data_IF_725354644588
#
_entry.id   IF_725354644588
#
_cell.length_a   1.000
_cell.length_b   1.000
_cell.length_c   1.000
_cell.angle_alpha   90.00
_cell.angle_beta   90.00
_cell.angle_gamma   90.00
#
_symmetry.space_group_name_H-M   'P 1'
#
loop_
_entity.id
_entity.type
_entity.pdbx_description
1 polymer ?
#
# COMPACT_ATOMS: atom_id res chain seq x y z
N UNK A 1 -4.64 17.18 2.09
CA UNK A 1 -4.08 15.66 2.97
C UNK A 1 -5.38 14.81 2.59
N UNK A 2 -6.83 14.69 2.62
CA UNK A 2 -7.73 13.66 3.02
C UNK A 2 -7.51 13.28 1.02
N UNK A 3 -7.32 14.14 0.43
CA UNK A 3 -7.59 13.66 -1.48
C UNK A 3 -6.35 12.62 -1.74
N UNK A 4 -5.55 12.94 -0.81
CA UNK A 4 -3.58 12.40 -1.07
C UNK A 4 -3.65 11.06 -0.52
N UNK A 5 -4.28 10.77 0.72
CA UNK A 5 -4.87 9.70 1.30
C UNK A 5 -5.96 8.52 0.64
N UNK A 6 -6.59 9.20 0.38
CA UNK A 6 -8.12 8.22 -0.97
C UNK A 6 -7.21 8.44 -2.33
N UNK A 7 -6.46 8.97 -2.66
CA UNK A 7 -5.14 8.65 -3.89
C UNK A 7 -4.94 6.83 -3.48
N UNK A 8 -4.08 7.34 -2.10
CA UNK A 8 -3.16 6.29 -2.14
C UNK A 8 -3.95 4.79 -1.87
N UNK A 9 -5.14 5.63 -0.99
CA UNK A 9 -5.94 4.15 -0.82
C UNK A 9 -6.74 3.56 -2.10
N UNK A 10 -7.14 4.07 -3.21
CA UNK A 10 -7.72 3.90 -4.48
C UNK A 10 -6.08 3.33 -5.22
N UNK A 11 -5.15 3.46 -5.19
CA UNK A 11 -3.84 2.81 -5.80
C UNK A 11 -3.99 1.67 -5.11
N UNK A 12 -3.82 1.13 -3.91
CA UNK A 12 -3.73 0.44 -3.52
C UNK A 12 -4.99 -0.85 -3.56
N UNK A 13 -6.39 -0.55 -3.36
CA UNK A 13 -7.43 -1.32 -4.02
C UNK A 13 -7.96 -1.77 -4.91
N UNK A 14 -7.63 -1.01 -6.03
CA UNK A 14 -7.52 -0.94 -7.69
C UNK A 14 -6.59 -2.20 -8.21
N UNK A 15 -5.54 -1.94 -7.40
CA UNK A 15 -4.90 -3.59 -8.18
C UNK A 15 -5.60 -4.90 -7.15
N UNK A 16 -5.74 -4.49 -6.27
CA UNK A 16 -6.21 -5.63 -5.16
C UNK A 16 -7.46 -6.56 -6.12
N UNK A 17 -8.45 -5.02 -5.99
CA UNK A 17 -9.74 -5.76 -6.87
C UNK A 17 -9.24 -6.58 -7.62
N UNK A 18 -8.71 -5.65 -8.70
CA UNK A 18 -7.86 -6.81 -10.12
C UNK A 18 -7.61 -8.58 -9.50
N UNK A 19 -6.93 -8.19 -8.51
CA UNK A 19 -6.01 -9.76 -8.01
C UNK A 19 -7.29 -10.61 -7.28
N UNK A 20 -8.23 -10.31 -6.82
CA UNK A 20 -9.34 -10.91 -6.10
C UNK A 20 -10.18 -11.32 -7.72
N UNK A 21 -10.53 -9.88 -8.10
CA UNK A 21 -11.30 -10.56 -9.65
C UNK A 21 -10.60 -11.86 -10.79
N UNK A 22 -9.44 -11.52 -10.82
CA UNK A 22 -9.01 -12.65 -11.45
C UNK A 22 -8.44 -13.93 -10.82
N UNK A 23 -8.79 -13.96 -9.11
CA UNK A 23 -8.83 -15.59 -8.78
C UNK A 23 -7.01 -15.23 -8.13
N UNK A 24 -6.47 -14.43 -7.96
CA UNK A 24 -5.01 -13.89 -7.72
C UNK A 24 -4.99 -14.04 -6.21
N UNK A 25 -5.95 -13.61 -5.90
CA UNK A 25 -6.14 -13.09 -4.33
C UNK A 25 -7.41 -13.84 -3.37
N UNK A 26 -7.19 -13.95 -2.44
CA UNK A 26 -8.67 -14.64 -1.87
C UNK A 26 -9.16 -13.60 -1.49
N UNK A 27 -10.64 -13.34 -1.72
CA UNK A 27 -12.13 -11.97 -1.24
C UNK A 27 -11.49 -11.61 0.24
N UNK A 28 -10.88 -12.54 0.89
CA UNK A 28 -10.05 -12.09 2.44
C UNK A 28 -9.16 -10.82 2.26
N UNK A 29 -8.85 -10.54 0.86
CA UNK A 29 -7.39 -9.56 0.77
C UNK A 29 -8.55 -7.91 0.88
N UNK A 30 -10.06 -8.39 0.85
CA UNK A 30 -10.35 -6.69 0.92
C UNK A 30 -10.32 -6.22 2.17
N UNK A 31 -10.09 -6.96 3.13
CA UNK A 31 -10.24 -6.04 4.43
C UNK A 31 -8.77 -5.63 5.17
N UNK A 32 -7.92 -5.38 3.75
CA UNK A 32 -6.53 -5.11 3.87
C UNK A 32 -6.83 -3.76 3.14
N UNK A 33 -7.64 -3.38 2.68
CA UNK A 33 -8.04 -2.33 2.27
C UNK A 33 -8.60 -1.03 3.31
N UNK A 34 -9.28 -1.62 4.48
CA UNK A 34 -9.31 -1.20 5.83
C UNK A 34 -8.15 -0.92 6.34
N UNK A 35 -7.40 -1.79 6.45
CA UNK A 35 -5.58 -1.93 7.36
C UNK A 35 -4.97 -0.62 6.48
N UNK A 36 -4.91 -0.75 5.34
CA UNK A 36 -4.10 0.42 4.79
C UNK A 36 -4.52 1.79 5.12
N UNK A 37 -5.40 2.17 5.49
CA UNK A 37 -5.67 3.32 6.18
C UNK A 37 -4.79 4.01 7.46
N UNK A 38 -4.73 2.86 8.72
CA UNK A 38 -4.01 3.82 9.24
C UNK A 38 -2.54 3.42 9.24
N UNK A 39 -2.43 2.40 8.48
CA UNK A 39 -1.18 2.21 8.02
C UNK A 39 -0.37 3.46 6.93
N UNK A 40 -1.32 3.81 6.15
CA UNK A 40 -1.02 5.49 5.40
C UNK A 40 -1.00 6.27 6.36
N UNK A 41 -1.50 6.84 7.21
CA UNK A 41 -1.44 7.55 7.91
C UNK A 41 -0.08 7.97 8.98
N UNK A 42 0.27 6.86 9.36
CA UNK A 42 1.45 6.59 10.25
C UNK A 42 2.84 6.37 9.20
N UNK A 43 2.37 6.28 8.09
CA UNK A 43 3.26 6.49 6.50
C UNK A 43 3.82 7.97 6.82
N UNK A 44 3.08 8.61 6.62
CA UNK A 44 3.28 10.03 7.10
C UNK A 44 4.05 10.54 7.74
N UNK A 45 4.41 9.65 9.11
CA UNK A 45 5.75 10.19 10.21
C UNK A 45 6.69 10.14 9.25
N UNK A 46 7.21 9.46 7.84
CA UNK A 46 8.53 8.79 7.50
C UNK A 46 8.22 10.41 6.21
N UNK A 47 6.79 10.87 5.93
CA UNK A 47 7.28 11.61 4.31
C UNK A 47 7.20 12.83 5.01
N UNK A 48 7.94 13.93 5.37
CA UNK A 48 7.27 15.42 5.92
C UNK A 48 8.39 16.25 5.24
N UNK A 49 9.22 16.03 4.29
CA UNK A 49 9.80 16.85 3.54
C UNK A 49 9.53 16.90 2.43
N UNK A 50 9.82 18.41 1.48
CA UNK A 50 8.99 18.26 0.60
C UNK A 50 10.35 18.07 -0.33
N UNK A 51 10.54 17.20 -1.60
CA UNK A 51 11.56 16.96 -2.36
C UNK A 51 11.22 16.27 -3.89
N UNK A 52 11.78 16.62 -4.67
CA UNK A 52 11.85 16.39 -5.89
C UNK A 52 12.40 14.79 -6.15
N UNK A 53 13.09 14.66 -4.80
CA UNK A 53 13.96 13.11 -5.10
C UNK A 53 12.82 11.66 -5.44
N UNK A 54 13.35 10.53 -6.18
CA UNK A 54 12.93 9.59 -6.55
C UNK A 54 12.80 8.46 -5.22
N UNK A 55 12.13 7.78 -5.50
CA UNK A 55 11.89 6.53 -4.52
C UNK A 55 12.86 6.28 -4.13
N UNK A 56 13.27 6.18 -2.46
CA UNK A 56 14.12 5.96 -2.30
C UNK A 56 14.25 4.29 -1.46
N UNK A 57 14.97 3.37 -1.34
CA UNK A 57 14.88 1.99 -0.62
C UNK A 57 14.07 1.99 0.63
N UNK A 58 13.92 2.75 1.52
CA UNK A 58 12.83 2.94 2.47
C UNK A 58 11.44 3.18 1.79
N UNK A 59 11.11 3.28 0.80
CA UNK A 59 9.75 3.07 0.66
C UNK A 59 9.53 1.76 0.15
N UNK A 60 10.35 1.04 -0.95
CA UNK A 60 10.11 -0.58 -0.86
C UNK A 60 10.73 -1.05 -0.02
N UNK A 61 11.20 -0.62 1.39
CA UNK A 61 11.51 -1.17 2.78
C UNK A 61 9.90 -1.35 3.36
N UNK A 62 8.85 -0.45 3.22
CA UNK A 62 8.17 -0.15 3.99
C UNK A 62 6.54 -0.60 2.83
N UNK A 63 6.53 -0.75 2.01
CA UNK A 63 5.56 -1.33 1.49
C UNK A 63 5.95 -3.03 1.18
N UNK A 64 6.86 -3.56 1.53
CA UNK A 64 6.95 -4.86 1.98
C UNK A 64 6.66 -5.02 3.89
N UNK A 65 6.99 -3.82 4.54
CA UNK A 65 6.48 -4.33 6.05
C UNK A 65 4.88 -4.22 5.78
N UNK A 66 4.69 -3.46 4.91
CA UNK A 66 3.01 -3.32 5.07
C UNK A 66 2.66 -5.23 4.16
N UNK A 67 2.92 -5.64 3.27
CA UNK A 67 2.61 -6.69 2.59
C UNK A 67 2.81 -7.98 4.18
N UNK A 68 4.52 -7.71 4.71
CA UNK A 68 4.42 -8.75 5.68
C UNK A 68 3.03 -9.31 6.47
N UNK A 69 3.08 -7.33 7.25
CA UNK A 69 1.41 -7.54 8.45
C UNK A 69 0.32 -7.91 7.25
N UNK A 70 -0.25 -7.59 5.91
CA UNK A 70 -1.25 -8.11 5.16
C UNK A 70 -1.45 -9.55 5.21
N UNK A 71 -0.57 -10.11 5.05
CA UNK A 71 -0.07 -11.79 4.79
C UNK A 71 -0.23 -12.26 6.17
N UNK A 72 0.10 -11.73 7.25
CA UNK A 72 -0.14 -12.49 8.30
C UNK A 72 -0.83 -11.91 8.95
N UNK A 73 -2.32 -11.32 8.59
CA UNK A 73 -4.04 -10.65 8.64
C UNK A 73 -4.35 -11.89 7.63
N UNK A 74 -4.00 -11.74 6.83
CA UNK A 74 -4.60 -13.11 5.86
C UNK A 74 -4.71 -14.33 6.68
N UNK A 75 -3.40 -14.75 6.96
CA UNK A 75 -3.26 -16.18 7.57
C UNK A 75 -3.94 -16.18 8.98
N UNK A 76 -4.17 -15.27 10.09
CA UNK A 76 -5.06 -15.25 11.27
C UNK A 76 -6.44 -15.57 10.37
N UNK A 77 -6.84 -14.68 9.44
CA UNK A 77 -8.18 -15.09 9.03
C UNK A 77 -8.38 -16.26 8.20
N UNK A 78 -7.30 -17.71 8.08
CA UNK A 78 -7.12 -18.99 7.59
C UNK A 78 -7.04 -18.75 6.14
N UNK A 79 -6.64 -17.83 5.17
CA UNK A 79 -6.30 -17.52 4.15
C UNK A 79 -4.80 -18.49 4.00
N UNK A 80 -4.64 -19.97 3.08
CA UNK A 80 -3.65 -20.29 2.90
C UNK A 80 -3.08 -18.73 1.71
N UNK A 81 -1.35 -19.06 1.90
CA UNK A 81 -1.22 -18.15 1.34
C UNK A 81 0.87 -18.33 0.78
N UNK A 82 0.55 -18.51 -0.46
CA UNK A 82 1.79 -18.56 -1.39
C UNK A 82 2.83 -17.21 -1.69
N UNK A 83 3.99 -17.74 -2.68
CA UNK A 83 4.74 -16.74 -2.80
C UNK A 83 4.00 -16.00 -3.58
N UNK A 84 3.26 -16.25 -5.00
CA UNK A 84 2.90 -15.40 -5.82
C UNK A 84 1.41 -14.29 -4.92
N UNK A 85 0.79 -15.10 -4.14
CA UNK A 85 -0.08 -14.12 -3.37
C UNK A 85 0.81 -12.96 -2.77
N UNK A 86 1.97 -13.17 -2.02
CA UNK A 86 3.16 -12.75 -1.62
C UNK A 86 3.63 -11.45 -2.07
N UNK A 87 4.01 -11.72 -3.61
CA UNK A 87 4.16 -10.82 -4.54
C UNK A 87 3.47 -9.82 -5.28
N UNK A 88 2.20 -10.44 -5.40
CA UNK A 88 1.24 -9.99 -5.85
C UNK A 88 0.44 -8.42 -4.83
N UNK A 89 0.29 -9.06 -3.68
CA UNK A 89 0.00 -8.30 -2.38
C UNK A 89 1.20 -7.21 -2.29
N UNK A 90 2.84 -7.24 -2.55
CA UNK A 90 3.68 -6.79 -2.41
C UNK A 90 3.43 -5.43 -3.47
N UNK A 91 3.10 -5.84 -4.53
CA UNK A 91 2.63 -5.28 -6.08
C UNK A 91 1.52 -4.13 -6.04
N UNK A 92 0.94 -4.81 -5.12
CA UNK A 92 -0.83 -3.88 -4.67
C UNK A 92 -0.37 -2.73 -3.48
N UNK A 93 0.52 -2.94 -2.60
CA UNK A 93 1.15 -2.24 -1.22
C UNK A 93 2.19 -1.33 -2.14
N UNK A 94 3.39 -1.51 -2.60
CA UNK A 94 4.00 -0.71 -3.15
C UNK A 94 2.96 0.39 -4.21
N UNK A 95 2.26 -0.04 -4.84
CA UNK A 95 1.20 1.42 -5.93
C UNK A 95 0.89 2.35 -4.93
N UNK A 96 -0.15 1.75 -3.63
CA UNK A 96 -0.44 2.78 -2.89
C UNK A 96 0.50 3.57 -1.61
N UNK A 97 2.05 2.88 -1.47
CA UNK A 97 3.32 3.47 -0.74
C UNK A 97 3.44 4.41 -1.83
N UNK A 98 3.84 4.18 -3.06
CA UNK A 98 4.35 5.27 -3.68
C UNK A 98 3.67 6.01 -4.31
N UNK A 99 2.01 6.34 -4.40
CA UNK A 99 1.56 6.91 -5.05
C UNK A 99 1.49 8.22 -3.27
N UNK A 100 1.36 7.52 -2.05
CA UNK A 100 1.18 8.54 -1.03
C UNK A 100 2.88 8.91 -0.46
N UNK A 101 3.86 8.93 -1.23
CA UNK A 101 5.13 9.65 -1.55
C UNK A 101 5.09 10.20 -2.23
N UNK A 102 5.03 10.07 -3.41
CA UNK A 102 4.76 10.60 -4.54
C UNK A 102 4.08 12.14 -4.10
N UNK A 103 2.95 12.00 -3.82
CA UNK A 103 1.85 12.94 -3.50
C UNK A 103 2.57 13.91 -2.16
N UNK A 104 2.83 13.08 -1.14
CA UNK A 104 3.68 14.23 -0.18
C UNK A 104 4.23 14.87 -0.89
N UNK A 105 5.51 14.46 -1.22
CA UNK A 105 6.87 14.94 -1.84
C UNK A 105 6.82 15.83 -2.68
N UNK A 106 5.96 15.90 -3.88
CA UNK A 106 5.55 16.66 -4.75
C UNK A 106 4.47 17.87 -4.54
N UNK A 107 3.53 17.64 -3.58
CA UNK A 107 2.32 18.97 -3.27
C UNK A 107 2.94 19.92 -2.20
N UNK A 108 4.05 19.04 -1.57
CA UNK A 108 4.92 20.10 -0.64
C UNK A 108 5.67 21.42 -1.05
N UNK A 109 5.44 20.96 -2.84
CA UNK A 109 6.97 21.87 -3.44
C UNK A 109 6.15 23.20 -4.09
N UNK A 110 4.38 22.72 -4.37
CA UNK A 110 3.80 23.80 -4.49
C UNK A 110 3.23 24.46 -4.31
N UNK A 111 3.75 24.95 -2.94
CA UNK A 111 3.14 25.62 -1.56
C UNK A 111 3.79 26.15 -1.19
#
# INVERSE_FOLDING_TARGET
MLMTYLAALMSFALPLSFGVLFRFLPLESFWLSALFLPCSALLRLFYHKASCKALEIRDFALALIFTGIGICALRLLGAETDLHLFCYLYLCSFTGVAQLACSIRFKTLLR
#
